data_IF_089142154112
#
_entry.id   IF_089142154112
#
_cell.length_a   1.000
_cell.length_b   1.000
_cell.length_c   1.000
_cell.angle_alpha   90.00
_cell.angle_beta   90.00
_cell.angle_gamma   90.00
#
_symmetry.space_group_name_H-M   'P 1'
#
loop_
_entity.id
_entity.type
_entity.pdbx_description
1 polymer ?
#
# COMPACT_ATOMS: atom_id res chain seq x y z
N UNK A 1 10.68 -12.75 6.22
CA UNK A 1 12.04 -12.18 6.48
C UNK A 1 12.13 -11.44 5.24
N UNK A 2 12.91 -10.02 6.27
CA UNK A 2 13.58 -8.61 5.06
C UNK A 2 14.71 -8.34 5.86
N UNK A 3 15.62 -8.41 4.41
CA UNK A 3 17.24 -8.61 5.07
C UNK A 3 17.44 -6.85 4.35
N UNK A 4 18.08 -5.91 5.82
CA UNK A 4 17.99 -4.82 5.29
C UNK A 4 19.83 -4.08 6.18
N UNK A 5 21.01 -4.38 5.51
CA UNK A 5 21.76 -4.12 5.90
C UNK A 5 22.57 -2.51 5.92
N UNK A 6 22.93 -2.07 6.80
CA UNK A 6 23.34 -0.32 6.98
C UNK A 6 24.48 0.22 5.89
N UNK A 7 25.40 -0.92 5.12
CA UNK A 7 26.13 -0.62 4.06
C UNK A 7 25.44 -1.00 2.59
N UNK A 8 25.52 0.08 1.97
CA UNK A 8 24.58 0.07 0.62
C UNK A 8 25.55 1.21 -0.30
N UNK A 9 26.13 0.22 -1.18
CA UNK A 9 26.93 1.46 -2.60
C UNK A 9 26.65 1.91 -3.38
N UNK A 10 25.31 1.51 -3.80
CA UNK A 10 24.37 2.71 -4.93
C UNK A 10 24.02 4.01 -4.45
N UNK A 11 23.06 3.36 -3.20
CA UNK A 11 22.61 4.67 -2.23
C UNK A 11 23.04 4.44 -0.96
N UNK A 12 23.58 5.63 -0.57
CA UNK A 12 24.12 5.40 1.14
C UNK A 12 22.92 5.49 1.56
N UNK A 13 23.16 4.32 2.76
CA UNK A 13 22.04 4.18 3.70
C UNK A 13 20.15 3.99 3.18
N UNK A 14 20.43 3.32 1.82
CA UNK A 14 19.15 3.05 0.93
C UNK A 14 18.04 2.27 1.76
N UNK A 15 18.50 1.17 3.19
CA UNK A 15 17.05 0.99 3.21
C UNK A 15 16.31 1.95 4.42
N UNK A 16 17.08 2.89 5.21
CA UNK A 16 16.50 4.11 5.66
C UNK A 16 15.84 5.32 4.42
N UNK A 17 16.45 5.55 3.42
CA UNK A 17 16.02 6.65 2.58
C UNK A 17 14.33 6.10 2.15
N UNK A 18 13.68 7.25 2.05
CA UNK A 18 12.33 7.63 1.86
C UNK A 18 11.37 7.63 0.49
N UNK A 19 10.80 6.60 0.25
CA UNK A 19 9.60 6.94 -0.73
C UNK A 19 8.04 7.07 -0.38
N UNK A 20 7.95 8.48 -0.70
CA UNK A 20 6.27 8.81 -0.48
C UNK A 20 6.37 9.34 1.57
N UNK A 21 7.47 9.45 1.27
CA UNK A 21 7.51 9.98 3.34
C UNK A 21 8.10 9.19 3.74
N UNK A 22 7.34 7.69 3.35
CA UNK A 22 8.00 6.31 4.66
C UNK A 22 9.37 5.54 3.97
N UNK A 23 10.32 5.20 4.67
CA UNK A 23 11.44 4.59 4.59
C UNK A 23 11.32 3.31 3.96
N UNK A 24 12.25 2.81 3.62
CA UNK A 24 12.05 1.42 2.71
C UNK A 24 11.96 0.25 3.19
N UNK A 25 12.67 0.43 4.39
CA UNK A 25 12.54 -0.77 5.67
C UNK A 25 11.31 -0.93 6.29
N UNK A 26 10.69 0.35 6.38
CA UNK A 26 9.12 1.07 7.52
C UNK A 26 8.08 -0.23 6.06
N UNK A 27 8.08 0.64 4.81
CA UNK A 27 7.50 0.03 4.16
C UNK A 27 7.41 -1.39 3.94
N UNK A 28 8.52 -1.75 3.21
CA UNK A 28 8.36 -4.01 3.78
C UNK A 28 8.12 -4.86 4.66
N UNK A 29 8.12 -3.45 6.20
CA UNK A 29 7.26 -4.36 7.55
C UNK A 29 6.23 -4.25 7.02
N UNK A 30 5.53 -2.77 6.79
CA UNK A 30 4.30 -2.40 6.98
C UNK A 30 3.67 -3.61 5.82
N UNK A 31 4.18 -3.96 4.79
CA UNK A 31 3.26 -4.63 3.58
C UNK A 31 3.52 -6.06 3.72
N UNK A 32 4.45 -6.48 4.77
CA UNK A 32 4.27 -7.95 5.31
C UNK A 32 3.21 -7.82 6.50
N UNK A 33 3.40 -7.40 7.14
CA UNK A 33 1.72 -6.76 8.25
C UNK A 33 0.55 -6.76 7.20
N UNK A 34 0.39 -5.78 6.35
CA UNK A 34 -0.41 -5.91 5.89
C UNK A 34 -1.45 -7.29 4.97
N UNK A 35 -0.16 -7.98 5.10
CA UNK A 35 -0.64 -9.10 4.53
C UNK A 35 -1.63 -9.93 4.90
N UNK A 36 -1.68 -9.96 6.22
CA UNK A 36 -2.74 -10.34 7.44
C UNK A 36 -2.57 -12.12 7.11
N UNK A 37 -1.03 -12.47 6.78
CA UNK A 37 -1.11 -14.38 6.30
C UNK A 37 -0.03 -14.67 7.31
N UNK A 38 1.20 -13.68 7.66
CA UNK A 38 2.30 -13.99 8.45
C UNK A 38 2.08 -14.31 9.66
N UNK A 39 2.64 -15.21 10.80
CA UNK A 39 2.87 -14.79 11.96
C UNK A 39 3.83 -14.37 12.71
N UNK A 40 4.85 -13.87 11.89
CA UNK A 40 6.32 -13.29 12.37
C UNK A 40 6.78 -12.53 11.39
N UNK A 41 6.97 -11.15 10.97
CA UNK A 41 8.28 -10.44 10.33
C UNK A 41 9.14 -10.18 11.39
N UNK A 42 10.15 -9.98 10.17
CA UNK A 42 11.54 -10.38 11.39
C UNK A 42 12.40 -9.43 9.98
N UNK A 43 13.40 -8.54 10.73
CA UNK A 43 14.23 -7.76 10.08
C UNK A 43 15.90 -8.07 10.75
N UNK A 44 16.59 -8.48 9.60
CA UNK A 44 17.82 -8.84 9.50
C UNK A 44 18.74 -7.68 9.81
N UNK A 45 19.45 -6.96 10.41
CA UNK A 45 20.56 -5.72 10.14
C UNK A 45 21.57 -5.87 10.85
N UNK A 46 22.96 -5.39 10.59
CA UNK A 46 23.60 -5.12 11.19
C UNK A 46 24.02 -3.20 11.80
N UNK A 47 22.48 -2.61 11.32
CA UNK A 47 22.58 -1.41 11.81
C UNK A 47 21.69 -1.03 12.87
N UNK A 48 22.11 -0.03 13.77
CA UNK A 48 21.07 0.01 15.48
C UNK A 48 19.92 0.73 14.61
N UNK A 49 20.39 2.01 13.68
CA UNK A 49 19.09 2.64 13.57
C UNK A 49 18.12 1.95 12.30
N UNK A 50 18.76 1.03 11.62
CA UNK A 50 17.60 0.26 10.45
C UNK A 50 16.56 -0.78 12.06
N UNK A 51 17.69 -1.21 12.86
CA UNK A 51 16.89 -2.28 13.82
C UNK A 51 15.42 -1.01 14.44
N UNK A 52 16.46 0.05 15.28
CA UNK A 52 15.11 0.80 16.18
C UNK A 52 13.81 1.38 15.52
N UNK A 53 14.28 1.48 13.78
CA UNK A 53 13.20 2.18 12.74
C UNK A 53 12.25 0.56 12.54
N UNK A 54 12.60 -0.42 12.42
CA UNK A 54 12.09 -1.70 11.83
C UNK A 54 11.04 -1.95 12.73
N UNK A 55 11.26 -2.28 14.72
CA UNK A 55 10.88 -2.04 15.94
C UNK A 55 10.09 -1.22 15.54
N UNK A 56 10.04 -0.36 15.83
CA UNK A 56 9.07 0.65 15.87
C UNK A 56 7.83 0.54 14.64
N UNK A 57 8.22 -0.16 13.66
CA UNK A 57 7.19 -0.66 12.79
C UNK A 57 6.65 -1.78 12.80
N UNK A 58 6.78 -2.52 13.62
CA UNK A 58 5.62 -3.97 14.50
C UNK A 58 6.94 -5.12 13.85
N UNK A 59 8.23 -5.10 13.07
CA UNK A 59 8.94 -6.43 13.18
C UNK A 59 9.65 -6.43 14.81
N UNK A 60 9.61 -7.94 14.56
CA UNK A 60 10.85 -8.77 15.60
C UNK A 60 12.18 -8.49 14.72
N UNK A 61 13.60 -8.23 15.35
CA UNK A 61 14.66 -7.95 14.60
C UNK A 61 15.50 -8.64 15.58
N UNK A 62 16.82 -8.63 14.32
CA UNK A 62 17.89 -10.24 14.70
C UNK A 62 19.02 -9.32 14.16
N UNK A 63 19.94 -9.33 15.21
CA UNK A 63 21.21 -8.76 14.75
C UNK A 63 21.77 -9.62 13.73
N UNK A 64 22.45 -9.33 13.00
CA UNK A 64 23.19 -9.58 11.61
C UNK A 64 24.92 -9.43 11.95
N UNK A 65 25.48 -10.70 11.82
CA UNK A 65 27.04 -10.56 12.31
C UNK A 65 27.51 -9.74 10.95
N UNK A 66 28.75 -8.82 11.30
CA UNK A 66 29.32 -7.86 10.34
C UNK A 66 30.01 -8.93 9.19
N UNK A 67 30.45 -10.11 9.30
CA UNK A 67 30.78 -10.83 8.47
C UNK A 67 29.34 -11.42 7.36
N UNK A 68 28.45 -11.07 7.35
CA UNK A 68 26.95 -11.26 6.88
C UNK A 68 26.25 -10.03 6.28
N UNK A 69 27.03 -9.16 6.59
CA UNK A 69 26.57 -7.62 6.07
C UNK A 69 27.86 -7.15 4.83
N UNK A 70 28.45 -7.85 4.54
CA UNK A 70 29.79 -7.59 3.13
C UNK A 70 28.80 -7.85 2.08
N UNK A 71 29.66 -6.86 0.88
CA UNK A 71 28.57 -7.21 -0.14
C UNK A 71 28.67 -8.32 -0.93
N UNK A 72 29.49 -8.89 -0.61
CA UNK A 72 29.31 -10.65 -1.32
C UNK A 72 28.04 -11.65 -0.59
N UNK A 73 28.05 -10.94 0.63
CA UNK A 73 26.77 -11.95 1.00
C UNK A 73 25.69 -12.22 0.87
N UNK A 74 25.58 -13.80 0.68
CA UNK A 74 24.32 -13.95 -0.23
C UNK A 74 22.76 -13.89 0.44
N UNK A 75 22.03 -13.70 0.39
CA UNK A 75 20.96 -13.57 0.79
C UNK A 75 20.50 -15.09 1.78
N UNK A 76 20.73 -16.17 0.69
CA UNK A 76 20.40 -17.29 1.55
C UNK A 76 21.84 -17.63 2.85
N UNK A 77 22.87 -16.69 2.99
CA UNK A 77 23.54 -17.20 3.96
C UNK A 77 22.52 -16.24 5.11
N UNK A 78 22.07 -14.87 5.10
CA UNK A 78 21.25 -13.99 5.63
C UNK A 78 19.73 -14.58 6.42
N UNK A 79 19.38 -15.52 5.41
CA UNK A 79 18.09 -16.34 5.43
C UNK A 79 18.26 -16.92 6.26
N UNK A 80 19.31 -18.14 6.50
CA UNK A 80 19.99 -19.30 6.80
C UNK A 80 20.85 -18.93 8.77
N UNK A 81 20.98 -17.38 8.68
CA UNK A 81 21.38 -17.45 10.09
C UNK A 81 20.11 -16.91 10.92
N UNK A 82 19.58 -15.98 10.27
CA UNK A 82 18.06 -15.79 10.71
C UNK A 82 16.87 -16.92 10.99
N UNK A 83 17.02 -18.08 10.36
CA UNK A 83 16.75 -19.24 10.42
C UNK A 83 16.84 -20.03 11.96
N UNK A 84 18.51 -19.69 12.17
CA UNK A 84 18.77 -20.25 13.34
C UNK A 84 18.25 -19.60 14.82
N UNK A 85 18.79 -18.39 14.64
CA UNK A 85 18.59 -17.30 15.21
C UNK A 85 16.84 -17.16 16.02
N UNK A 86 15.87 -17.35 15.33
CA UNK A 86 14.13 -17.39 15.36
C UNK A 86 13.60 -18.41 16.03
N UNK A 87 14.34 -19.84 16.05
CA UNK A 87 14.14 -21.20 16.65
C UNK A 87 12.83 -21.69 16.18
N UNK A 88 12.80 -21.58 14.55
CA UNK A 88 11.70 -22.32 13.78
C UNK A 88 11.25 -23.91 13.77
N UNK A 89 10.25 -24.01 13.78
CA UNK A 89 9.91 -25.90 13.28
C UNK A 89 10.03 -25.89 12.33
N UNK A 90 10.56 -26.53 11.38
CA UNK A 90 11.30 -27.01 10.57
C UNK A 90 10.17 -27.94 9.75
N UNK A 91 9.21 -28.38 9.93
CA UNK A 91 8.44 -29.32 9.75
C UNK A 91 7.46 -29.00 9.05
N UNK A 92 6.48 -28.06 8.90
CA UNK A 92 5.81 -27.47 8.11
C UNK A 92 5.62 -25.67 8.60
N UNK A 93 5.47 -24.92 7.80
CA UNK A 93 5.86 -23.23 7.21
C UNK A 93 6.43 -22.69 5.96
N UNK A 94 6.19 -21.40 5.54
CA UNK A 94 6.11 -20.75 4.46
C UNK A 94 7.23 -20.30 4.49
N UNK A 95 8.50 -19.90 4.35
CA UNK A 95 9.85 -18.66 4.30
C UNK A 95 9.48 -17.80 3.10
N UNK A 96 8.78 -16.57 3.48
CA UNK A 96 8.93 -15.62 3.00
C UNK A 96 10.25 -14.66 2.91
N UNK A 97 10.80 -14.16 1.89
CA UNK A 97 11.65 -13.10 1.52
C UNK A 97 11.14 -11.79 1.02
N UNK A 98 11.55 -11.06 1.44
CA UNK A 98 11.05 -9.33 0.80
C UNK A 98 12.08 -8.31 0.96
N UNK A 99 12.59 -7.64 -0.09
CA UNK A 99 13.71 -7.41 -0.76
C UNK A 99 12.96 -5.67 -0.38
N UNK A 100 13.61 -4.55 0.76
CA UNK A 100 13.21 -3.56 0.80
C UNK A 100 13.72 -2.36 -0.49
N UNK A 101 14.57 -2.98 -1.41
CA UNK A 101 14.66 -2.66 -2.94
C UNK A 101 13.95 -2.22 -4.01
N UNK A 102 12.43 -2.96 -3.50
CA UNK A 102 11.39 -3.13 -4.07
C UNK A 102 10.23 -2.53 -3.63
N UNK A 103 9.87 -1.07 -3.52
CA UNK A 103 9.32 0.28 -2.39
C UNK A 103 7.27 -0.42 -2.82
N UNK A 104 7.39 -0.91 -3.94
CA UNK A 104 5.69 -1.15 -4.33
C UNK A 104 5.50 -2.82 -4.48
N UNK A 105 5.31 -3.06 -3.19
CA UNK A 105 4.99 -4.95 -3.44
C UNK A 105 3.50 -4.52 -2.84
N UNK A 106 2.36 -5.40 -3.02
CA UNK A 106 1.32 -5.57 -2.64
C UNK A 106 1.19 -6.48 -1.88
N UNK A 107 0.56 -6.29 -0.69
CA UNK A 107 0.24 -7.29 0.54
C UNK A 107 -0.29 -8.43 -0.10
N UNK A 108 -1.31 -8.05 -0.85
CA UNK A 108 -2.26 -9.42 -1.56
C UNK A 108 -1.46 -10.28 -2.56
N UNK A 109 -0.37 -10.12 -3.02
CA UNK A 109 0.45 -10.40 -3.67
C UNK A 109 1.46 -11.07 -2.94
N UNK A 110 2.44 -11.13 -1.46
CA UNK A 110 2.50 -11.72 -0.63
C UNK A 110 1.91 -12.78 -0.13
N UNK A 111 0.19 -12.28 0.15
CA UNK A 111 -0.32 -13.65 0.48
C UNK A 111 -0.66 -15.07 -0.37
N UNK A 112 -1.04 -14.42 -1.65
CA UNK A 112 -0.77 -15.00 -2.82
C UNK A 112 -0.14 -15.71 -3.11
N UNK A 113 1.38 -15.80 -2.67
CA UNK A 113 2.32 -16.11 -2.87
C UNK A 113 2.67 -17.60 -2.04
N UNK A 114 2.45 -16.80 -0.39
CA UNK A 114 2.73 -17.59 0.47
C UNK A 114 1.35 -18.60 0.84
N UNK A 115 0.00 -18.99 -0.31
CA UNK A 115 -0.91 -19.93 -0.21
C UNK A 115 -0.95 -21.01 -1.20
N UNK A 116 0.32 -20.26 -2.43
CA UNK A 116 0.21 -21.38 -3.78
C UNK A 116 1.50 -22.31 -2.80
N UNK A 117 2.03 -21.88 -1.81
CA UNK A 117 3.49 -23.08 -1.09
C UNK A 117 2.55 -23.62 0.05
N UNK A 118 1.68 -22.98 0.38
CA UNK A 118 0.78 -23.79 1.92
C UNK A 118 0.28 -24.85 1.23
N UNK A 119 -0.38 -24.41 0.56
CA UNK A 119 -1.61 -25.19 -0.29
C UNK A 119 -0.56 -26.68 -1.12
N UNK A 120 0.58 -26.34 -1.09
CA UNK A 120 1.55 -27.24 -2.00
C UNK A 120 1.19 -27.29 -3.39
N UNK A 121 0.87 -26.27 -3.91
CA UNK A 121 0.51 -25.99 -5.40
C UNK A 121 2.07 -25.93 -6.02
N UNK A 122 2.87 -24.49 -5.25
CA UNK A 122 4.65 -24.32 -5.60
C UNK A 122 5.46 -25.40 -4.94
N UNK A 123 6.71 -25.16 -4.43
CA UNK A 123 7.55 -25.78 -3.47
C UNK A 123 8.71 -24.13 -3.42
N UNK A 124 8.88 -23.28 -4.60
CA UNK A 124 8.91 -22.13 -4.61
C UNK A 124 8.22 -21.21 -5.42
N UNK A 125 7.91 -19.61 -5.16
CA UNK A 125 7.16 -18.69 -5.73
C UNK A 125 7.93 -17.73 -5.83
N UNK A 126 7.79 -17.07 -6.55
CA UNK A 126 8.69 -15.79 -6.73
C UNK A 126 7.84 -14.37 -7.87
N UNK A 127 7.75 -13.09 -7.29
CA UNK A 127 7.69 -11.67 -8.26
C UNK A 127 7.71 -11.52 -9.46
N UNK A 128 7.21 -11.39 -10.45
CA UNK A 128 7.94 -11.43 -12.03
C UNK A 128 6.68 -10.21 -12.34
N UNK A 129 6.66 -9.79 -13.71
CA UNK A 129 5.94 -9.32 -14.84
C UNK A 129 6.48 -9.88 -15.92
N UNK A 130 5.02 -9.33 -16.85
CA UNK A 130 5.49 -9.70 -18.26
C UNK A 130 6.53 -9.19 -18.99
N UNK A 131 7.41 -9.59 -19.56
CA UNK A 131 8.44 -8.90 -20.51
C UNK A 131 8.49 -9.18 -21.94
N UNK A 132 8.11 -7.81 -23.08
CA UNK A 132 8.15 -8.60 -23.70
C UNK A 132 9.19 -7.81 -24.93
N UNK A 133 10.27 -7.71 -24.23
CA UNK A 133 11.62 -7.61 -24.98
C UNK A 133 12.25 -8.48 -26.05
N UNK A 134 12.87 -7.68 -27.21
CA UNK A 134 13.44 -8.14 -27.47
C UNK A 134 15.06 -8.36 -27.19
N UNK A 135 15.66 -9.31 -26.71
CA UNK A 135 16.32 -9.95 -26.10
C UNK A 135 18.30 -9.79 -26.87
N UNK A 136 19.22 -9.42 -26.19
CA UNK A 136 20.17 -9.21 -27.03
C UNK A 136 21.55 -9.81 -26.26
N UNK A 137 22.34 -10.48 -26.08
CA UNK A 137 23.81 -10.35 -25.84
C UNK A 137 24.51 -10.32 -26.45
N UNK A 138 25.95 -9.91 -26.01
CA UNK A 138 27.04 -9.62 -26.68
C UNK A 138 28.31 -11.36 -26.66
N UNK A 139 28.19 -12.02 -28.12
CA UNK A 139 28.42 -13.00 -28.65
C UNK A 139 29.96 -12.82 -28.80
N UNK A 140 30.35 -14.35 -29.86
CA UNK A 140 32.00 -14.36 -30.11
C UNK A 140 31.96 -13.16 -31.15
N UNK A 141 31.03 -12.92 -32.41
CA UNK A 141 31.10 -12.19 -33.24
C UNK A 141 29.92 -11.14 -33.46
N UNK A 142 29.76 -10.31 -32.03
CA UNK A 142 29.46 -9.51 -31.92
C UNK A 142 27.74 -9.79 -31.08
N UNK A 143 26.86 -8.89 -31.51
CA UNK A 143 25.26 -8.92 -30.44
C UNK A 143 24.74 -10.64 -31.31
N UNK A 144 24.23 -11.12 -30.64
CA UNK A 144 23.37 -12.47 -30.45
C UNK A 144 21.97 -12.08 -30.10
N UNK A 145 20.91 -12.58 -30.87
CA UNK A 145 19.43 -12.14 -30.08
C UNK A 145 19.27 -13.86 -29.71
N UNK A 146 18.29 -13.62 -28.06
CA UNK A 146 18.22 -14.32 -27.06
C UNK A 146 17.18 -15.20 -27.07
N UNK A 147 16.15 -13.89 -27.84
CA UNK A 147 14.73 -14.66 -27.51
C UNK A 147 13.88 -14.35 -28.72
N UNK A 148 14.76 -14.09 -29.61
CA UNK A 148 13.79 -14.33 -31.22
C UNK A 148 14.75 -14.59 -32.54
N UNK A 149 13.70 -14.72 -33.41
CA UNK A 149 14.99 -15.23 -34.50
C UNK A 149 15.36 -13.70 -34.86
N UNK A 150 16.64 -13.28 -35.04
CA UNK A 150 17.39 -11.90 -35.53
C UNK A 150 16.77 -11.70 -37.16
N UNK A 151 16.89 -12.83 -38.12
CA UNK A 151 16.84 -12.58 -39.69
C UNK A 151 15.33 -12.60 -39.80
N UNK A 152 14.08 -13.35 -38.72
CA UNK A 152 12.66 -13.28 -39.21
C UNK A 152 12.45 -12.61 -38.44
N UNK A 153 12.76 -11.59 -37.78
CA UNK A 153 12.01 -10.54 -36.11
C UNK A 153 10.92 -10.66 -36.30
N UNK A 154 10.06 -11.49 -35.38
CA UNK A 154 8.58 -11.46 -34.76
C UNK A 154 7.94 -10.09 -34.67
N UNK A 155 6.50 -10.31 -34.63
CA UNK A 155 5.73 -8.85 -33.87
C UNK A 155 6.19 -9.73 -32.56
N UNK A 156 6.26 -8.55 -31.49
CA UNK A 156 5.93 -8.69 -30.30
C UNK A 156 4.39 -9.44 -29.68
N UNK A 157 3.49 -9.52 -29.97
CA UNK A 157 2.27 -10.27 -30.20
C UNK A 157 2.72 -12.30 -30.55
N UNK A 158 3.34 -12.00 -31.13
CA UNK A 158 4.30 -13.85 -32.16
C UNK A 158 4.83 -14.27 -30.88
N UNK A 159 5.70 -13.90 -30.29
CA UNK A 159 7.06 -14.26 -28.85
C UNK A 159 6.09 -14.91 -28.03
N UNK A 160 7.05 -15.96 -27.59
CA UNK A 160 6.48 -16.37 -26.57
C UNK A 160 6.45 -15.73 -25.39
N UNK A 161 5.20 -15.93 -24.44
CA UNK A 161 5.24 -15.32 -23.37
C UNK A 161 6.57 -15.52 -22.36
N UNK A 162 6.98 -14.43 -21.73
CA UNK A 162 8.24 -14.45 -20.93
C UNK A 162 7.80 -13.49 -19.90
N UNK A 163 8.09 -14.05 -18.57
CA UNK A 163 8.67 -13.47 -17.45
C UNK A 163 9.68 -12.54 -16.83
N UNK A 164 10.05 -11.15 -16.55
CA UNK A 164 11.05 -10.39 -15.91
C UNK A 164 10.87 -10.88 -14.44
N UNK A 165 11.72 -11.35 -13.62
CA UNK A 165 12.05 -11.91 -12.11
C UNK A 165 12.21 -10.20 -11.99
N UNK A 166 11.09 -9.50 -10.57
CA UNK A 166 11.11 -8.20 -10.28
C UNK A 166 12.05 -8.11 -8.82
N UNK A 167 12.60 -9.17 -8.24
CA UNK A 167 13.30 -9.15 -7.06
C UNK A 167 12.84 -9.20 -5.56
N UNK A 168 11.16 -8.18 -5.56
CA UNK A 168 10.32 -7.78 -4.76
C UNK A 168 10.37 -8.88 -3.80
N UNK A 169 9.88 -10.23 -4.08
CA UNK A 169 9.54 -10.92 -3.18
C UNK A 169 9.72 -12.25 -3.63
N UNK A 170 10.30 -13.73 -2.22
CA UNK A 170 10.28 -15.24 -2.78
C UNK A 170 9.66 -15.69 -1.42
N UNK A 171 8.39 -16.25 -2.05
CA UNK A 171 7.99 -17.49 -1.03
C UNK A 171 8.40 -18.71 -1.42
N UNK A 172 8.89 -19.39 -0.25
CA UNK A 172 9.54 -20.54 0.05
C UNK A 172 8.87 -21.71 1.17
N UNK A 173 8.98 -22.90 0.87
CA UNK A 173 8.74 -24.14 1.59
C UNK A 173 9.97 -24.44 2.83
N UNK A 174 9.72 -24.27 4.06
CA UNK A 174 10.43 -23.90 4.65
C UNK A 174 11.47 -25.74 4.91
N UNK A 175 10.71 -26.60 4.75
CA UNK A 175 11.54 -27.57 4.32
C UNK A 175 12.04 -28.08 3.47
N UNK A 176 11.47 -27.41 2.51
CA UNK A 176 12.53 -27.47 1.06
C UNK A 176 13.54 -26.75 1.10
N UNK A 177 13.62 -25.26 1.45
CA UNK A 177 14.75 -24.65 1.73
C UNK A 177 15.91 -25.10 2.77
N UNK A 178 15.42 -25.46 3.66
CA UNK A 178 16.46 -26.12 4.68
C UNK A 178 17.22 -27.24 3.99
N UNK A 179 17.12 -28.33 3.30
CA UNK A 179 16.98 -29.32 2.35
C UNK A 179 18.37 -28.35 1.23
N UNK A 180 17.48 -27.32 0.58
CA UNK A 180 18.40 -26.83 -0.67
C UNK A 180 19.14 -26.33 -0.33
N UNK A 181 18.81 -25.14 0.37
CA UNK A 181 19.66 -24.13 0.63
C UNK A 181 19.63 -22.70 -0.11
N UNK A 182 18.69 -22.97 -1.04
CA UNK A 182 18.43 -22.02 -2.20
C UNK A 182 16.82 -21.62 -2.74
N UNK A 183 16.86 -20.56 -2.93
CA UNK A 183 15.25 -19.89 -3.12
C UNK A 183 14.50 -20.95 -4.12
N UNK A 184 15.04 -21.04 -5.01
CA UNK A 184 15.22 -21.83 -5.71
C UNK A 184 14.91 -23.13 -6.13
N UNK A 185 13.77 -24.42 -5.75
CA UNK A 185 13.82 -25.87 -5.73
C UNK A 185 12.50 -26.10 -6.03
N UNK A 186 12.62 -27.54 -6.86
CA UNK A 186 11.42 -27.87 -6.56
C UNK A 186 10.34 -27.32 -8.14
N UNK A 187 9.16 -27.49 -7.79
CA UNK A 187 8.41 -26.67 -8.50
C UNK A 187 8.49 -25.07 -8.35
N UNK A 188 8.32 -24.32 -9.65
CA UNK A 188 8.31 -22.83 -9.43
C UNK A 188 7.13 -22.52 -9.57
N UNK A 189 6.91 -21.52 -9.67
CA UNK A 189 5.51 -20.87 -9.69
C UNK A 189 5.66 -19.05 -9.41
N UNK A 190 5.28 -18.63 -10.31
CA UNK A 190 5.32 -16.89 -10.41
C UNK A 190 4.00 -16.18 -9.87
N UNK A 191 3.84 -14.88 -8.62
CA UNK A 191 3.07 -14.26 -9.11
C UNK A 191 2.82 -13.05 -9.65
N UNK A 192 2.46 -12.63 -10.77
CA UNK A 192 2.40 -12.02 -11.71
C UNK A 192 2.04 -10.57 -10.93
N UNK A 193 2.86 -9.16 -10.96
CA UNK A 193 2.83 -8.05 -10.03
C UNK A 193 3.07 -6.63 -11.62
N UNK A 194 2.50 -5.88 -10.61
CA UNK A 194 2.14 -4.64 -12.34
C UNK A 194 3.84 -4.19 -12.54
N UNK A 195 3.91 -4.24 -14.04
CA UNK A 195 5.00 -3.98 -14.75
C UNK A 195 5.63 -2.45 -14.02
N UNK A 196 4.49 -1.86 -14.40
CA UNK A 196 4.64 -0.49 -13.63
C UNK A 196 5.33 -0.11 -12.53
N UNK A 197 5.24 -0.55 -11.56
CA UNK A 197 5.48 -0.70 -10.56
C UNK A 197 6.96 -2.07 -9.77
N UNK A 198 6.97 -2.48 -11.14
CA UNK A 198 8.40 -3.45 -10.52
C UNK A 198 9.78 -2.65 -10.93
N UNK A 199 9.61 -2.08 -9.85
CA UNK A 199 10.89 -0.88 -9.67
C UNK A 199 11.77 -1.55 -8.97
N UNK A 200 13.10 -1.87 -8.88
CA UNK A 200 14.48 -2.36 -7.89
C UNK A 200 15.19 -1.33 -7.76
N UNK A 201 15.48 -0.31 -6.68
CA UNK A 201 16.14 0.56 -6.08
C UNK A 201 17.90 0.31 -5.94
N UNK A 202 18.37 0.77 -7.10
CA UNK A 202 19.89 0.05 -6.87
C UNK A 202 20.53 1.31 -6.55
N UNK A 203 20.01 2.18 -7.77
CA UNK A 203 21.36 3.78 -7.56
C UNK A 203 19.96 5.15 -7.47
N UNK A 204 20.83 6.12 -7.32
CA UNK A 204 20.01 7.26 -7.07
C UNK A 204 18.94 7.69 -8.13
N UNK A 205 18.70 7.42 -9.30
CA UNK A 205 18.03 7.32 -10.18
C UNK A 205 16.32 6.67 -10.28
N UNK A 206 16.94 5.48 -9.66
CA UNK A 206 16.00 4.33 -9.24
C UNK A 206 14.80 5.05 -8.23
N UNK A 207 15.62 6.02 -6.93
CA UNK A 207 15.10 6.34 -6.16
C UNK A 207 14.33 7.66 -6.45
N UNK A 208 14.95 8.33 -7.14
CA UNK A 208 13.99 9.97 -7.54
C UNK A 208 13.02 9.13 -8.47
N UNK A 209 12.93 8.30 -9.32
CA UNK A 209 12.05 7.53 -10.23
C UNK A 209 11.10 6.74 -9.15
N UNK A 210 11.27 6.29 -8.17
CA UNK A 210 10.40 5.67 -7.02
C UNK A 210 9.51 6.43 -6.30
N UNK A 211 9.83 7.59 -6.08
CA UNK A 211 9.34 8.92 -5.07
C UNK A 211 8.40 9.77 -6.03
N UNK A 212 9.00 9.40 -7.87
CA UNK A 212 7.97 10.29 -8.13
C UNK A 212 6.46 9.12 -8.73
N UNK A 213 6.68 8.01 -8.52
CA UNK A 213 5.82 7.08 -8.72
C UNK A 213 5.04 6.96 -7.45
N UNK A 214 4.94 7.50 -6.53
CA UNK A 214 4.63 6.87 -5.11
C UNK A 214 3.61 7.16 -5.48
N UNK A 215 3.01 8.58 -5.27
CA UNK A 215 1.53 9.00 -5.41
C UNK A 215 0.67 8.26 -6.30
N UNK A 216 1.65 7.51 -7.90
CA UNK A 216 0.45 6.87 -8.26
C UNK A 216 0.12 5.20 -7.98
N UNK A 217 1.30 4.79 -7.10
CA UNK A 217 1.27 3.41 -6.27
C UNK A 217 0.01 3.46 -5.27
N UNK A 218 0.09 4.69 -4.41
CA UNK A 218 -0.95 5.07 -3.48
C UNK A 218 -2.05 5.33 -4.06
N UNK A 219 -2.57 5.96 -5.19
CA UNK A 219 -3.73 5.93 -6.04
C UNK A 219 -4.15 4.72 -6.67
N UNK A 220 -3.28 3.93 -6.58
CA UNK A 220 -3.48 2.33 -7.76
C UNK A 220 -3.79 1.13 -7.03
N UNK A 221 -2.94 0.86 -5.67
CA UNK A 221 -2.71 -0.34 -5.29
C UNK A 221 -3.37 -0.13 -4.14
N UNK A 222 -3.80 0.85 -3.08
CA UNK A 222 -5.01 0.34 -2.25
C UNK A 222 -6.38 -0.07 -2.88
N UNK A 223 -6.63 -1.53 -3.05
CA UNK A 223 -7.45 -2.40 -2.99
C UNK A 223 -9.06 -0.73 -2.04
N UNK A 224 -9.31 0.11 -2.70
CA UNK A 224 -10.60 0.60 -2.75
C UNK A 224 -11.66 -0.64 -1.90
N UNK A 225 -11.93 -0.16 -0.57
CA UNK A 225 -12.89 -1.04 0.11
C UNK A 225 -14.26 -1.28 -0.35
N UNK A 226 -14.60 -2.90 -1.36
CA UNK A 226 -15.90 -2.68 -1.82
C UNK A 226 -17.12 -2.60 -0.73
N UNK A 227 -18.55 -2.22 -1.03
CA UNK A 227 -19.85 -2.23 -0.42
C UNK A 227 -19.65 -2.96 0.43
N UNK A 228 -19.21 -4.23 0.10
CA UNK A 228 -19.79 -5.10 1.67
C UNK A 228 -18.78 -5.41 2.99
N UNK A 229 -17.26 -4.22 2.63
CA UNK A 229 -15.92 -4.24 3.00
C UNK A 229 -16.67 -2.96 4.23
N UNK A 230 -17.59 -1.94 3.94
CA UNK A 230 -18.04 -0.71 5.09
C UNK A 230 -19.62 -0.90 5.56
N UNK A 231 -19.86 -0.50 6.57
CA UNK A 231 -20.93 -0.03 7.37
C UNK A 231 -21.36 1.16 7.55
N UNK A 232 -20.35 2.43 7.52
CA UNK A 232 -20.39 3.76 7.73
C UNK A 232 -19.73 4.06 6.51
N UNK A 233 -19.64 5.60 6.23
CA UNK A 233 -19.00 6.57 5.47
C UNK A 233 -19.42 7.67 6.12
N UNK A 234 -18.10 7.75 6.49
CA UNK A 234 -17.99 9.43 7.42
C UNK A 234 -17.03 10.48 6.44
N UNK A 235 -18.05 11.25 6.51
CA UNK A 235 -17.36 12.68 5.71
C UNK A 235 -16.86 14.33 6.46
N UNK A 236 -16.10 14.79 6.65
CA UNK A 236 -15.37 16.01 6.66
C UNK A 236 -16.36 16.99 5.95
N UNK A 237 -17.12 18.30 6.27
CA UNK A 237 -17.72 19.00 5.45
C UNK A 237 -16.67 20.23 4.98
N UNK A 238 -16.24 20.98 5.01
CA UNK A 238 -15.45 21.91 4.52
C UNK A 238 -13.96 21.02 4.03
N UNK A 239 -13.65 21.46 2.88
CA UNK A 239 -12.49 20.81 1.81
C UNK A 239 -12.60 18.98 1.69
N UNK A 240 -14.08 18.86 2.29
CA UNK A 240 -14.55 17.47 1.44
C UNK A 240 -15.82 18.10 0.81
N UNK A 241 -16.97 18.25 1.13
CA UNK A 241 -18.35 18.93 0.52
C UNK A 241 -17.93 20.06 -0.36
N UNK A 242 -17.00 20.88 0.25
CA UNK A 242 -16.28 22.17 -0.66
C UNK A 242 -15.21 22.38 -0.81
N UNK A 243 -14.73 23.14 -1.34
CA UNK A 243 -13.37 23.55 -1.88
C UNK A 243 -12.51 24.63 -0.64
N UNK A 244 -13.28 23.97 1.03
CA UNK A 244 -12.76 25.12 1.50
C UNK A 244 -12.26 26.54 1.47
N UNK A 245 -13.45 27.04 0.43
CA UNK A 245 -13.39 28.72 0.48
C UNK A 245 -14.87 28.85 0.95
N UNK A 246 -15.33 29.91 1.79
CA UNK A 246 -16.08 30.91 2.21
C UNK A 246 -16.26 31.79 1.64
N UNK A 247 -17.06 32.29 1.59
CA UNK A 247 -18.13 33.95 0.76
C UNK A 247 -18.40 34.49 2.18
N UNK A 248 -17.92 35.66 2.38
CA UNK A 248 -18.61 36.42 3.92
C UNK A 248 -19.23 37.76 3.04
N UNK A 249 -20.16 38.23 3.28
CA UNK A 249 -20.91 39.31 2.94
C UNK A 249 -20.22 40.56 4.41
N UNK A 250 -20.59 41.56 4.16
CA UNK A 250 -20.22 43.03 5.05
C UNK A 250 -21.11 42.93 6.06
N UNK A 251 -22.12 42.32 5.95
CA UNK A 251 -23.17 41.72 7.33
C UNK A 251 -22.67 40.31 8.35
N UNK A 252 -21.25 40.03 7.56
CA UNK A 252 -21.03 38.48 8.11
C UNK A 252 -21.43 37.19 8.08
N UNK A 253 -22.39 36.87 7.03
CA UNK A 253 -23.05 36.19 6.70
C UNK A 253 -22.16 35.62 5.69
N UNK A 254 -21.91 34.02 6.05
CA UNK A 254 -21.14 32.94 5.21
C UNK A 254 -22.24 32.09 4.33
N UNK A 255 -21.51 31.82 3.00
CA UNK A 255 -21.75 31.26 1.83
C UNK A 255 -20.59 30.71 1.58
N UNK A 256 -20.98 29.15 1.20
CA UNK A 256 -20.30 28.13 0.88
C UNK A 256 -20.60 27.39 -0.82
N UNK A 257 -19.83 26.76 -1.68
CA UNK A 257 -20.09 26.19 -3.22
C UNK A 257 -20.38 24.52 -2.39
N UNK A 258 -21.21 23.92 -3.22
CA UNK A 258 -21.32 22.55 -2.83
C UNK A 258 -21.25 22.17 -4.24
N UNK A 259 -20.60 20.94 -5.12
CA UNK A 259 -21.02 19.92 -6.03
C UNK A 259 -22.15 19.19 -5.95
N UNK A 260 -22.89 19.37 -6.66
CA UNK A 260 -24.28 18.37 -7.48
C UNK A 260 -24.12 17.08 -7.63
N UNK A 261 -22.99 16.90 -8.51
CA UNK A 261 -22.82 15.76 -8.20
C UNK A 261 -22.58 14.41 -7.25
N UNK A 262 -21.90 15.26 -5.95
CA UNK A 262 -21.88 14.64 -4.99
C UNK A 262 -23.13 14.63 -4.00
N UNK A 263 -24.03 15.82 -3.87
CA UNK A 263 -25.45 15.37 -3.67
C UNK A 263 -26.07 14.16 -4.28
N UNK A 264 -25.86 14.03 -5.69
CA UNK A 264 -26.55 12.55 -6.10
C UNK A 264 -26.06 11.46 -6.15
N UNK A 265 -24.06 11.56 -5.51
CA UNK A 265 -23.42 10.39 -5.01
C UNK A 265 -23.74 9.92 -3.82
N UNK A 266 -24.25 10.92 -3.06
CA UNK A 266 -24.42 10.58 -1.47
C UNK A 266 -25.90 9.90 -1.15
N UNK A 267 -27.08 9.87 -2.15
CA UNK A 267 -28.02 9.43 -2.29
C UNK A 267 -27.83 7.58 -3.23
N UNK A 268 -26.44 7.93 -3.99
CA UNK A 268 -26.95 6.89 -4.94
C UNK A 268 -25.92 5.74 -3.55
N UNK A 269 -25.15 5.79 -2.71
CA UNK A 269 -24.14 5.47 -1.61
C UNK A 269 -25.10 5.11 -0.52
N UNK A 270 -26.56 5.67 0.20
CA UNK A 270 -27.50 5.48 0.58
C UNK A 270 -28.45 4.43 0.35
N UNK A 271 -28.64 4.39 -1.23
CA UNK A 271 -29.47 3.42 -2.07
C UNK A 271 -28.56 2.28 -2.25
N UNK A 272 -27.07 1.98 -2.38
CA UNK A 272 -26.44 0.78 -1.84
C UNK A 272 -26.54 0.25 -0.49
N UNK A 273 -27.16 0.93 0.61
CA UNK A 273 -27.03 0.38 1.95
C UNK A 273 -25.92 0.71 2.90
N UNK A 274 -25.36 1.76 2.00
CA UNK A 274 -24.26 2.18 2.59
C UNK A 274 -24.59 3.49 3.56
N UNK A 275 -24.69 3.54 5.09
CA UNK A 275 -25.73 5.26 5.29
C UNK A 275 -23.63 6.02 5.58
N UNK A 276 -24.44 7.39 5.52
CA UNK A 276 -23.56 8.10 5.50
C UNK A 276 -23.67 9.24 6.55
N UNK A 277 -22.36 9.56 7.53
CA UNK A 277 -22.63 10.77 8.40
C UNK A 277 -21.70 11.69 8.31
N UNK A 278 -21.80 13.26 8.19
CA UNK A 278 -21.68 13.95 8.03
C UNK A 278 -20.66 14.63 9.87
N UNK A 279 -19.57 15.01 10.19
CA UNK A 279 -18.75 14.90 10.85
C UNK A 279 -18.12 16.33 11.03
N UNK A 280 -18.56 17.52 11.52
CA UNK A 280 -17.45 18.51 11.34
C UNK A 280 -17.56 19.32 12.34
N UNK A 281 -16.60 20.18 12.53
CA UNK A 281 -15.99 21.25 13.43
C UNK A 281 -16.68 22.61 13.71
N UNK A 282 -17.26 22.70 12.73
CA UNK A 282 -18.38 23.69 11.89
C UNK A 282 -19.28 24.14 12.78
N UNK A 283 -19.76 25.03 13.11
CA UNK A 283 -20.98 25.33 13.95
C UNK A 283 -21.94 26.37 13.07
N UNK A 284 -21.64 26.52 11.62
CA UNK A 284 -22.31 27.49 10.97
C UNK A 284 -23.11 26.77 10.25
N UNK A 285 -24.81 27.01 10.38
CA UNK A 285 -25.99 26.61 9.72
C UNK A 285 -25.92 25.60 8.31
N UNK A 286 -25.01 26.42 7.53
CA UNK A 286 -24.91 25.76 6.34
C UNK A 286 -24.01 24.26 6.36
N UNK A 287 -24.14 23.77 7.31
CA UNK A 287 -23.88 22.23 7.64
C UNK A 287 -24.84 21.25 7.49
N UNK A 288 -25.67 21.81 8.39
CA UNK A 288 -27.01 21.57 8.65
C UNK A 288 -27.65 21.37 7.62
N UNK A 289 -28.12 22.79 7.06
CA UNK A 289 -28.88 22.63 5.51
C UNK A 289 -28.62 21.91 4.51
N UNK A 290 -26.72 21.63 4.53
CA UNK A 290 -26.34 20.71 3.55
C UNK A 290 -26.48 19.44 3.67
N UNK A 291 -26.43 18.94 4.97
CA UNK A 291 -26.98 17.61 5.56
C UNK A 291 -28.35 17.13 5.41
N UNK A 292 -29.21 18.34 5.47
CA UNK A 292 -30.85 18.01 5.74
C UNK A 292 -31.09 17.92 3.98
N UNK A 293 -30.66 18.74 3.60
CA UNK A 293 -30.92 18.88 1.55
C UNK A 293 -30.45 16.82 1.52
N UNK A 294 -29.08 16.29 1.73
CA UNK A 294 -28.98 15.33 1.62
C UNK A 294 -29.90 14.13 2.13
N UNK A 295 -30.32 13.97 3.20
CA UNK A 295 -31.08 13.43 3.91
C UNK A 295 -30.02 12.55 4.95
N UNK A 296 -28.68 13.00 4.84
CA UNK A 296 -27.71 12.23 6.17
C UNK A 296 -27.87 13.00 7.22
N UNK A 297 -27.87 11.98 8.49
CA UNK A 297 -27.27 12.64 10.23
C UNK A 297 -25.72 13.47 9.87
N UNK A 298 -26.30 14.48 10.73
CA UNK A 298 -25.11 15.32 11.07
C UNK A 298 -24.24 15.20 12.42
N UNK A 299 -23.40 15.31 12.62
CA UNK A 299 -22.35 16.03 14.13
C UNK A 299 -21.84 17.42 13.58
N UNK A 300 -22.62 18.53 13.73
CA UNK A 300 -21.76 19.79 13.38
C UNK A 300 -21.65 20.16 14.69
N UNK A 301 -20.58 21.17 15.13
CA UNK A 301 -20.00 22.06 15.99
C UNK A 301 -19.37 20.99 16.86
N UNK A 302 -18.54 20.09 16.14
CA UNK A 302 -17.89 19.09 17.35
C UNK A 302 -16.91 19.28 17.48
N UNK A 303 -16.12 19.61 18.75
CA UNK A 303 -14.88 20.01 19.49
C UNK A 303 -13.69 18.67 19.56
N UNK A 304 -14.15 17.70 19.32
CA UNK A 304 -13.48 16.49 19.39
C UNK A 304 -14.12 15.28 17.98
N UNK A 305 -13.55 15.62 16.92
CA UNK A 305 -14.41 14.33 15.99
C UNK A 305 -14.17 12.91 16.43
N UNK A 306 -12.99 12.76 17.05
CA UNK A 306 -12.90 11.20 17.26
C UNK A 306 -14.05 10.74 18.51
N UNK A 307 -14.11 11.20 19.28
CA UNK A 307 -15.09 11.54 20.54
C UNK A 307 -17.05 10.71 20.07
N UNK A 308 -16.61 11.94 19.54
CA UNK A 308 -18.05 11.63 18.67
C UNK A 308 -18.61 10.97 18.17
N UNK A 309 -17.42 10.73 16.84
CA UNK A 309 -17.76 9.52 15.99
C UNK A 309 -17.92 8.09 16.89
N UNK A 310 -16.64 7.70 17.99
CA UNK A 310 -16.91 6.54 18.76
C UNK A 310 -18.09 6.50 19.54
N UNK A 311 -18.62 7.48 19.75
CA UNK A 311 -19.77 7.80 20.87
C UNK A 311 -21.42 7.12 20.17
N UNK A 312 -20.87 7.82 18.51
CA UNK A 312 -22.25 7.57 17.30
C UNK A 312 -21.72 5.93 17.00
N UNK A 313 -20.83 5.58 16.65
CA UNK A 313 -20.75 3.69 16.31
C UNK A 313 -21.20 2.99 17.38
N UNK A 314 -20.97 3.28 18.59
CA UNK A 314 -21.15 2.36 19.81
C UNK A 314 -22.41 1.94 19.85
N UNK A 315 -23.16 3.56 19.96
CA UNK A 315 -24.70 3.53 19.71
C UNK A 315 -25.75 2.81 18.91
N UNK A 316 -24.61 2.29 17.48
CA UNK A 316 -25.20 2.08 16.51
C UNK A 316 -24.74 0.56 16.18
N UNK A 317 -23.69 -0.08 17.08
CA UNK A 317 -23.32 -1.37 16.82
C UNK A 317 -22.36 -1.27 15.50
N UNK A 318 -21.82 -0.03 15.31
CA UNK A 318 -20.49 0.13 14.18
C UNK A 318 -19.26 -0.20 14.26
N UNK A 319 -18.47 -1.11 13.88
CA UNK A 319 -16.80 -1.71 13.99
C UNK A 319 -16.11 -0.56 13.42
N UNK A 320 -15.08 0.11 13.87
CA UNK A 320 -14.09 1.05 13.60
C UNK A 320 -13.91 0.86 11.98
N UNK A 321 -13.41 -0.62 12.05
CA UNK A 321 -12.76 -1.13 11.05
C UNK A 321 -13.09 -1.47 9.59
N UNK A 322 -14.61 -1.48 10.06
CA UNK A 322 -15.82 -1.22 8.45
C UNK A 322 -16.14 0.59 8.50
N UNK A 323 -15.37 1.55 8.77
CA UNK A 323 -15.98 2.65 8.78
C UNK A 323 -14.78 2.97 8.37
N UNK A 324 -15.21 4.33 6.76
CA UNK A 324 -14.57 4.88 6.34
C UNK A 324 -14.81 6.11 6.57
N UNK A 325 -13.57 7.08 6.68
CA UNK A 325 -13.53 8.77 7.14
C UNK A 325 -12.94 8.94 5.61
N UNK A 326 -13.64 10.29 5.28
CA UNK A 326 -12.86 10.78 4.31
C UNK A 326 -12.62 12.64 4.61
N UNK A 327 -11.50 12.79 4.63
CA UNK A 327 -11.06 14.21 5.51
C UNK A 327 -10.28 14.80 4.89
N UNK A 328 -9.71 16.15 5.21
CA UNK A 328 -8.44 17.23 4.43
C UNK A 328 -7.55 17.66 5.47
N UNK A 329 -7.60 17.99 6.86
CA UNK A 329 -7.06 18.44 7.74
C UNK A 329 -6.95 18.25 8.22
N UNK A 330 -5.91 18.96 9.56
CA UNK A 330 -5.33 18.43 10.75
C UNK A 330 -6.11 18.05 11.75
N UNK A 331 -7.61 18.55 11.88
CA UNK A 331 -8.63 18.01 12.55
C UNK A 331 -9.37 16.37 12.82
N UNK A 332 -8.98 15.90 11.35
CA UNK A 332 -9.17 14.85 11.32
C UNK A 332 -8.60 13.90 11.65
N UNK A 333 -6.91 14.02 11.91
CA UNK A 333 -6.20 13.25 12.36
C UNK A 333 -6.46 12.12 13.30
N UNK A 334 -7.09 12.26 14.19
CA UNK A 334 -7.32 11.57 15.24
C UNK A 334 -8.36 10.56 15.17
N UNK A 335 -9.49 10.77 13.95
CA UNK A 335 -10.51 10.04 13.89
C UNK A 335 -10.16 9.02 12.55
N UNK A 336 -8.85 9.44 11.58
CA UNK A 336 -8.23 8.28 10.76
C UNK A 336 -7.92 7.56 11.42
N UNK A 337 -7.08 8.00 12.81
CA UNK A 337 -5.93 7.31 13.17
C UNK A 337 -7.27 5.71 13.80
N UNK A 338 -8.12 5.89 13.79
CA UNK A 338 -8.83 4.87 14.40
C UNK A 338 -9.76 3.95 13.74
N UNK A 339 -10.19 4.73 12.36
CA UNK A 339 -10.71 3.69 11.64
C UNK A 339 -10.13 3.01 10.69
N UNK A 340 -10.54 2.01 10.07
CA UNK A 340 -9.89 1.14 9.08
C UNK A 340 -9.73 1.72 7.98
N UNK A 341 -10.56 2.63 7.48
CA UNK A 341 -10.60 2.89 5.92
C UNK A 341 -10.55 4.86 6.20
N UNK A 342 -9.12 5.57 6.27
CA UNK A 342 -9.30 6.64 6.64
C UNK A 342 -8.76 6.91 4.91
N UNK A 343 -9.73 8.29 4.44
CA UNK A 343 -9.45 8.30 3.03
C UNK A 343 -9.11 9.86 2.86
N UNK A 344 -8.20 10.25 1.84
CA UNK A 344 -7.84 11.90 2.36
C UNK A 344 -8.21 12.20 0.67
N UNK A 345 -8.88 13.34 0.32
CA UNK A 345 -8.78 14.06 -0.39
C UNK A 345 -7.86 14.37 -1.29
N UNK A 346 -7.34 14.63 -2.37
CA UNK A 346 -6.42 14.63 -3.43
C UNK A 346 -5.28 15.88 -3.23
N UNK A 347 -6.28 17.04 -2.19
CA UNK A 347 -5.39 18.49 -2.05
C UNK A 347 -5.88 18.51 -0.74
N UNK A 348 -5.84 17.29 0.45
CA UNK A 348 -5.71 17.74 2.02
C UNK A 348 -4.46 18.32 2.28
N UNK A 349 -4.40 18.55 2.89
CA UNK A 349 -3.02 18.93 3.55
C UNK A 349 -1.75 17.70 4.18
N UNK A 350 -0.35 18.02 4.03
CA UNK A 350 0.63 16.87 4.28
C UNK A 350 0.11 16.04 4.84
N UNK A 351 0.09 15.90 6.37
CA UNK A 351 -0.06 15.47 7.64
C UNK A 351 -0.88 14.15 6.94
N UNK A 352 -2.11 14.83 6.58
CA UNK A 352 -3.51 14.07 6.31
C UNK A 352 -3.30 13.33 5.40
N UNK A 353 -2.57 13.61 4.08
CA UNK A 353 -2.13 12.67 2.81
C UNK A 353 -1.29 11.55 3.71
N UNK A 354 -0.08 11.80 4.37
CA UNK A 354 0.86 11.08 4.93
C UNK A 354 0.14 9.79 5.85
N UNK A 355 -1.23 10.04 6.27
CA UNK A 355 -2.00 9.54 7.49
C UNK A 355 -2.99 8.56 7.12
N UNK A 356 -3.47 8.80 5.52
CA UNK A 356 -4.69 8.78 4.77
C UNK A 356 -3.86 7.13 4.09
N UNK A 357 -4.97 6.07 4.28
CA UNK A 357 -4.63 4.38 3.62
C UNK A 357 -4.96 4.68 1.83
N UNK A 358 -5.92 5.95 1.79
CA UNK A 358 -6.29 5.87 0.53
C UNK A 358 -6.60 7.52 -0.16
N UNK A 359 -6.08 7.46 -0.99
CA UNK A 359 -5.79 9.12 -1.64
C UNK A 359 -6.64 9.01 -2.94
N UNK A 360 -8.04 10.17 -2.75
CA UNK A 360 -9.17 10.58 -3.88
C UNK A 360 -8.51 11.24 -5.06
N UNK A 361 -8.62 11.10 -6.49
CA UNK A 361 -7.71 11.71 -7.50
C UNK A 361 -8.45 13.18 -7.55
N UNK A 362 -9.79 13.21 -7.00
CA UNK A 362 -10.67 14.60 -6.77
C UNK A 362 -10.35 15.32 -5.94
N UNK A 363 -10.08 16.75 -5.91
CA UNK A 363 -9.95 17.61 -4.87
C UNK A 363 -11.51 17.79 -4.39
N UNK A 364 -11.20 18.14 -2.72
CA UNK A 364 -12.45 18.46 -2.00
C UNK A 364 -13.47 19.31 -2.88
N UNK A 365 -14.97 19.17 -2.79
CA UNK A 365 -15.65 20.10 -3.62
C UNK A 365 -15.91 19.83 -4.91
N UNK A 366 -15.08 19.18 -5.64
CA UNK A 366 -15.00 18.67 -6.86
C UNK A 366 -15.55 17.59 -8.07
N UNK A 367 -16.42 16.69 -6.93
CA UNK A 367 -17.06 15.50 -6.82
C UNK A 367 -16.53 14.18 -6.36
N UNK A 368 -15.58 14.71 -5.15
CA UNK A 368 -14.86 13.62 -4.57
C UNK A 368 -16.00 12.75 -4.07
N UNK A 369 -17.04 12.67 -3.68
CA UNK A 369 -17.91 11.63 -3.23
C UNK A 369 -18.85 11.12 -4.58
N UNK A 370 -18.52 11.43 -5.51
CA UNK A 370 -19.17 10.74 -7.21
C UNK A 370 -17.83 9.93 -7.22
N UNK A 371 -16.36 10.30 -7.06
CA UNK A 371 -15.09 9.21 -7.49
C UNK A 371 -15.84 8.04 -5.93
N UNK A 372 -15.80 8.98 -4.96
CA UNK A 372 -16.24 7.52 -4.01
C UNK A 372 -16.91 6.19 -4.36
N UNK A 373 -18.17 6.99 -4.77
CA UNK A 373 -19.31 6.15 -5.23
C UNK A 373 -18.70 5.38 -6.24
N UNK A 374 -18.45 5.88 -7.06
CA UNK A 374 -17.94 4.71 -8.57
C UNK A 374 -16.90 3.89 -7.91
N UNK A 375 -15.61 4.09 -6.90
CA UNK A 375 -14.88 3.59 -6.08
C UNK A 375 -15.27 1.95 -5.57
N UNK A 376 -16.66 2.44 -4.38
CA UNK A 376 -16.94 1.61 -3.54
C UNK A 376 -17.53 1.01 -4.20
N UNK A 377 -18.81 1.11 -4.69
CA UNK A 377 -20.24 0.65 -5.25
C UNK A 377 -20.27 0.20 -6.87
N UNK A 378 -19.12 1.05 -7.71
CA UNK A 378 -19.26 0.38 -8.79
C UNK A 378 -18.17 0.11 -9.60
N UNK A 379 -17.07 -0.81 -8.52
CA UNK A 379 -16.27 -1.15 -8.99
C UNK A 379 -16.69 -2.16 -10.78
N UNK A 380 -15.58 -2.48 -11.49
CA UNK A 380 -15.70 -3.35 -12.66
C UNK A 380 -15.48 -4.49 -12.14
N UNK A 381 -16.01 -5.01 -12.38
CA UNK A 381 -15.90 -6.89 -12.32
C UNK A 381 -15.08 -7.62 -12.78
#
# INVERSE_FOLDING_TARGET
MIPARGGSKGVPRKNLRTVGGTPLVVRAVETCLGSGVLDRVVVSTDDPEIAQVAALAGAEVIARPSELAQDDSTSEAVLTHALLECEFSPERGVLLLVQCTSPFINPNDLARAVELVAQGSADSVFSACPDHGFLWRHGNLGFESVNHDSERRPRRQDLEPTWRETGGFYAMSLAGYERSRRRFFGRKAIVEVDRRFAIDIDEESDLELAEAMSSAWLAGNDSWPSRSDLDLLVTDFDGVHTDDRVWVDQDGREAVVVNRRDGLAVRQLQSSGLPVLMLSTETNPVVEARARKLSVECLSGSSDKASDLMTWVEAHGVALERVAFLGNDLNDLDVMSRVGWPIAVSDACPEVLASARLVTTSKGGTGVLREIFDRIVRQPS
#
